data_IF_336949309474
#
_entry.id   IF_336949309474
#
_cell.length_a   1.000
_cell.length_b   1.000
_cell.length_c   1.000
_cell.angle_alpha   90.00
_cell.angle_beta   90.00
_cell.angle_gamma   90.00
#
_symmetry.space_group_name_H-M   'P 1'
#
loop_
_entity.id
_entity.type
_entity.pdbx_description
1 polymer ?
#
# COMPACT_ATOMS: atom_id res chain seq x y z
N UNK A 1 29.71 9.93 -8.39
CA UNK A 1 28.88 8.40 -8.02
C UNK A 1 29.21 7.44 -8.64
N UNK A 2 28.33 6.08 -8.25
CA UNK A 2 28.46 4.98 -8.60
C UNK A 2 27.02 5.63 -9.71
N UNK A 3 27.03 4.71 -10.76
CA UNK A 3 26.20 4.51 -11.79
C UNK A 3 24.99 4.21 -11.57
N UNK A 4 25.07 3.35 -11.13
CA UNK A 4 23.45 2.65 -10.22
C UNK A 4 22.92 3.90 -8.93
N UNK A 5 23.60 4.45 -8.39
CA UNK A 5 23.08 5.45 -7.36
C UNK A 5 22.24 6.58 -7.95
N UNK A 6 23.18 7.33 -9.55
CA UNK A 6 22.82 8.02 -10.22
C UNK A 6 21.15 8.29 -10.68
N UNK A 7 20.94 6.45 -10.76
CA UNK A 7 19.56 5.81 -11.24
C UNK A 7 18.87 5.89 -10.37
N UNK A 8 18.90 5.26 -8.93
CA UNK A 8 18.15 6.06 -7.53
C UNK A 8 17.94 7.18 -7.71
N UNK A 9 18.86 8.06 -8.03
CA UNK A 9 18.41 9.66 -7.31
C UNK A 9 17.19 10.04 -8.63
N UNK A 10 17.50 9.87 -10.12
CA UNK A 10 16.56 9.86 -10.93
C UNK A 10 14.92 9.62 -10.71
N UNK A 11 15.40 7.87 -9.98
CA UNK A 11 14.02 7.42 -9.64
C UNK A 11 13.30 8.33 -8.70
N UNK A 12 14.00 8.13 -7.47
CA UNK A 12 13.24 9.27 -6.47
C UNK A 12 13.07 10.54 -6.44
N UNK A 13 13.53 11.52 -7.40
CA UNK A 13 13.27 12.80 -8.14
C UNK A 13 12.17 12.83 -8.83
N UNK A 14 11.83 11.76 -10.11
CA UNK A 14 10.93 11.48 -10.84
C UNK A 14 9.52 10.94 -10.01
N UNK A 15 9.78 10.04 -8.78
CA UNK A 15 8.54 9.71 -7.96
C UNK A 15 8.06 11.01 -6.81
N UNK A 16 8.79 11.69 -6.57
CA UNK A 16 8.80 13.14 -5.47
C UNK A 16 8.10 14.05 -6.43
N UNK A 17 8.27 13.80 -7.90
CA UNK A 17 7.52 15.08 -8.50
C UNK A 17 6.18 14.20 -8.46
N UNK A 18 6.04 13.44 -9.15
CA UNK A 18 4.50 12.36 -9.25
C UNK A 18 4.02 12.59 -8.12
N UNK A 19 4.39 12.20 -6.85
CA UNK A 19 3.81 12.41 -5.49
C UNK A 19 2.94 13.56 -5.21
N UNK A 20 4.18 14.84 -5.51
CA UNK A 20 3.79 15.84 -5.05
C UNK A 20 2.97 16.89 -6.14
N UNK A 21 2.66 16.47 -7.00
CA UNK A 21 1.60 17.05 -8.37
C UNK A 21 0.43 17.10 -8.04
N UNK A 22 0.20 18.22 -7.67
CA UNK A 22 -1.22 18.92 -7.27
C UNK A 22 -2.43 18.48 -8.76
N UNK A 23 -3.19 17.77 -8.32
CA UNK A 23 -4.59 16.98 -9.51
C UNK A 23 -5.07 18.33 -10.62
N UNK A 24 -4.82 18.34 -11.83
CA UNK A 24 -4.79 19.69 -12.91
C UNK A 24 -6.53 20.02 -12.36
N UNK A 25 -7.19 21.49 -12.20
CA UNK A 25 -8.13 21.62 -11.84
C UNK A 25 -9.50 21.22 -13.14
N UNK A 26 -8.28 20.71 -14.15
CA UNK A 26 -9.80 19.81 -15.38
C UNK A 26 -10.22 18.44 -14.42
N UNK A 27 -9.59 18.01 -13.28
CA UNK A 27 -10.52 17.33 -12.56
C UNK A 27 -11.49 17.22 -11.42
N UNK A 28 -11.79 19.01 -11.75
CA UNK A 28 -13.38 19.13 -11.22
C UNK A 28 -14.26 18.23 -12.38
N UNK A 29 -14.38 18.51 -13.47
CA UNK A 29 -15.27 17.73 -14.60
C UNK A 29 -15.41 16.40 -14.04
N UNK A 30 -14.39 16.07 -14.47
CA UNK A 30 -14.16 13.99 -13.83
C UNK A 30 -14.62 14.12 -12.37
N UNK A 31 -14.28 14.66 -11.64
CA UNK A 31 -15.05 14.58 -10.01
C UNK A 31 -16.97 14.08 -10.03
N UNK A 32 -17.47 15.21 -11.00
CA UNK A 32 -18.83 14.93 -11.22
C UNK A 32 -19.09 13.56 -11.65
N UNK A 33 -17.95 13.16 -12.28
CA UNK A 33 -17.97 11.78 -12.82
C UNK A 33 -18.28 10.36 -12.08
N UNK A 34 -17.33 11.01 -11.42
CA UNK A 34 -16.44 10.22 -10.44
C UNK A 34 -17.28 10.37 -8.98
N UNK A 35 -18.01 11.34 -8.29
CA UNK A 35 -19.10 11.56 -7.19
C UNK A 35 -20.37 10.70 -7.98
N UNK A 36 -20.80 10.57 -8.96
CA UNK A 36 -21.36 9.66 -9.54
C UNK A 36 -21.51 8.00 -9.27
N UNK A 37 -20.20 7.85 -9.52
CA UNK A 37 -19.67 6.43 -9.54
C UNK A 37 -19.43 6.10 -7.88
N UNK A 38 -18.84 6.78 -7.00
CA UNK A 38 -19.08 6.70 -5.55
C UNK A 38 -20.54 6.36 -4.94
N UNK A 39 -22.03 6.91 -5.48
CA UNK A 39 -22.90 7.74 -5.25
C UNK A 39 -23.88 5.85 -5.73
N UNK A 40 -23.04 5.34 -6.90
CA UNK A 40 -23.57 3.99 -7.77
C UNK A 40 -22.94 2.73 -6.66
N UNK A 41 -22.15 2.73 -6.09
CA UNK A 41 -21.55 1.80 -5.09
C UNK A 41 -23.18 1.35 -4.00
N UNK A 42 -23.80 0.15 -4.15
CA UNK A 42 -24.34 -0.21 -3.25
C UNK A 42 -23.63 -0.16 -1.32
N UNK A 43 -24.48 0.07 -0.63
CA UNK A 43 -23.84 0.58 0.60
C UNK A 43 -23.37 -0.91 1.43
N UNK A 44 -24.05 -2.19 1.27
CA UNK A 44 -23.58 -3.36 1.44
C UNK A 44 -22.48 -3.38 1.34
N UNK A 45 -21.75 -2.77 -0.21
CA UNK A 45 -20.12 -3.10 -0.83
C UNK A 45 -19.72 -2.21 -0.02
N UNK A 46 -19.98 -0.72 0.46
CA UNK A 46 -19.12 -0.18 1.14
C UNK A 46 -18.99 -0.69 2.88
N UNK A 47 -19.77 -1.16 3.42
CA UNK A 47 -19.52 -1.76 4.43
C UNK A 47 -18.73 -2.96 4.41
N UNK A 48 -18.76 -3.89 3.44
CA UNK A 48 -17.96 -5.14 3.08
C UNK A 48 -16.34 -4.52 2.73
N UNK A 49 -16.46 -3.54 1.91
CA UNK A 49 -14.80 -3.42 2.05
C UNK A 49 -14.27 -1.95 3.28
N UNK A 50 -14.74 -1.37 3.59
CA UNK A 50 -14.66 -0.77 4.86
C UNK A 50 -14.20 -1.62 6.37
N UNK A 51 -15.36 -2.86 6.17
CA UNK A 51 -14.76 -4.03 7.41
C UNK A 51 -13.93 -4.74 6.95
N UNK A 52 -13.37 -4.58 5.93
CA UNK A 52 -11.94 -5.69 4.71
C UNK A 52 -10.52 -5.02 5.32
N UNK A 53 -10.92 -3.69 4.86
CA UNK A 53 -9.93 -2.68 5.43
C UNK A 53 -9.62 -2.87 6.75
N UNK A 54 -10.71 -2.76 7.52
CA UNK A 54 -10.45 -2.90 9.17
C UNK A 54 -9.81 -3.97 9.59
N UNK A 55 -10.43 -5.41 9.31
CA UNK A 55 -9.49 -6.52 9.64
C UNK A 55 -7.82 -6.48 8.51
N UNK A 56 -7.51 -5.85 7.91
CA UNK A 56 -6.72 -5.50 7.08
C UNK A 56 -5.48 -5.04 8.10
N UNK A 57 -5.91 -3.79 8.86
CA UNK A 57 -5.51 -2.75 9.34
C UNK A 57 -5.00 -3.40 10.77
N UNK A 58 -5.94 -4.03 11.18
CA UNK A 58 -5.99 -4.99 12.63
C UNK A 58 -4.63 -5.97 13.06
N UNK A 59 -4.89 -6.99 11.63
CA UNK A 59 -4.00 -8.45 11.31
C UNK A 59 -2.55 -7.39 10.86
N UNK A 60 -2.44 -5.79 10.68
CA UNK A 60 -0.93 -5.58 10.49
C UNK A 60 -0.64 -4.85 11.84
N UNK A 61 -1.29 -4.38 12.42
CA UNK A 61 -0.35 -4.00 13.99
C UNK A 61 -0.79 -4.72 15.01
N UNK A 62 -1.55 -6.40 14.97
CA UNK A 62 -1.05 -7.19 15.45
C UNK A 62 -0.29 -7.62 15.03
N UNK A 63 0.31 -8.29 14.11
CA UNK A 63 1.36 -8.66 13.15
C UNK A 63 1.42 -10.08 13.00
N UNK A 64 0.52 -10.87 13.84
CA UNK A 64 0.57 -12.35 13.73
C UNK A 64 0.48 -12.68 12.26
N UNK A 65 -0.51 -12.25 11.65
CA UNK A 65 -0.57 -13.10 10.24
C UNK A 65 0.88 -12.13 9.68
N UNK A 66 1.46 -11.58 9.66
CA UNK A 66 2.87 -11.14 8.69
C UNK A 66 4.30 -10.79 8.93
N UNK A 67 4.66 -11.13 10.47
CA UNK A 67 5.70 -11.06 11.42
C UNK A 67 6.46 -12.75 11.56
N UNK A 68 5.66 -13.61 11.47
CA UNK A 68 6.18 -14.77 12.17
C UNK A 68 7.27 -15.57 11.73
N UNK A 69 7.76 -15.03 10.34
CA UNK A 69 8.51 -15.90 9.51
C UNK A 69 10.03 -14.72 9.16
N UNK A 70 9.64 -13.73 9.48
CA UNK A 70 10.29 -12.90 8.68
C UNK A 70 11.65 -12.34 9.56
N UNK A 71 12.83 -11.99 9.19
CA UNK A 71 13.70 -11.74 9.55
C UNK A 71 14.35 -10.30 8.48
N UNK A 72 14.83 -9.16 9.12
CA UNK A 72 15.63 -8.27 8.19
C UNK A 72 16.95 -8.90 7.60
N UNK A 73 17.06 -8.23 6.02
CA UNK A 73 18.57 -8.86 5.31
C UNK A 73 18.96 -8.09 5.15
N UNK A 74 20.52 -8.06 6.49
CA UNK A 74 21.59 -6.96 6.35
C UNK A 74 22.24 -7.12 5.92
N UNK A 75 23.49 -6.27 5.56
CA UNK A 75 24.61 -6.79 4.82
C UNK A 75 24.70 -6.23 3.48
N UNK A 76 23.14 -6.46 2.98
CA UNK A 76 23.55 -6.31 1.15
C UNK A 76 23.27 -5.50 0.67
N UNK A 77 24.39 -5.13 -0.84
CA UNK A 77 24.44 -3.64 -1.37
C UNK A 77 22.43 -3.57 -1.49
N UNK A 78 22.47 -1.99 -1.90
CA UNK A 78 20.88 -1.58 -2.04
C UNK A 78 20.68 -1.99 -3.73
N UNK A 79 21.64 -2.36 -4.61
CA UNK A 79 20.96 -2.68 -5.97
C UNK A 79 20.35 -4.67 -6.09
N UNK A 80 21.24 -5.02 -4.94
CA UNK A 80 20.69 -6.35 -4.66
C UNK A 80 19.37 -6.44 -4.01
N UNK A 81 18.78 -5.78 -3.38
CA UNK A 81 18.06 -5.37 -2.21
C UNK A 81 16.44 -5.06 -3.50
N UNK A 82 16.95 -4.32 -4.21
CA UNK A 82 15.98 -3.88 -5.37
C UNK A 82 16.16 -4.75 -6.15
N UNK A 83 16.66 -5.46 -6.82
CA UNK A 83 16.63 -6.84 -7.52
C UNK A 83 15.37 -7.88 -6.89
N UNK A 84 15.77 -7.93 -5.78
CA UNK A 84 15.26 -8.81 -4.87
C UNK A 84 13.51 -8.28 -4.44
N UNK A 85 13.17 -7.27 -4.47
CA UNK A 85 11.95 -6.43 -4.44
C UNK A 85 11.40 -6.59 -6.06
N UNK A 86 12.16 -6.36 -7.29
CA UNK A 86 11.98 -7.06 -8.72
C UNK A 86 10.99 -8.32 -8.36
N UNK A 87 11.88 -8.96 -8.14
CA UNK A 87 11.33 -10.33 -8.17
C UNK A 87 10.17 -11.35 -7.07
N UNK A 88 10.00 -10.04 -6.53
CA UNK A 88 8.98 -10.11 -5.48
C UNK A 88 7.59 -9.97 -6.54
N UNK A 89 7.72 -8.77 -6.75
CA UNK A 89 6.62 -7.93 -7.58
C UNK A 89 6.27 -8.58 -8.46
N UNK A 90 7.20 -9.68 -9.20
CA UNK A 90 6.66 -10.73 -10.39
C UNK A 90 6.02 -12.01 -9.34
N UNK A 91 6.61 -12.58 -8.55
CA UNK A 91 5.77 -13.45 -8.05
C UNK A 91 4.62 -13.28 -7.37
N UNK A 92 4.56 -11.56 -6.41
CA UNK A 92 3.12 -11.57 -5.86
C UNK A 92 1.78 -11.34 -7.42
N UNK A 93 3.11 -10.55 -8.43
CA UNK A 93 2.01 -10.62 -9.93
C UNK A 93 1.18 -11.80 -10.06
N UNK A 94 2.12 -13.16 -9.73
CA UNK A 94 1.53 -14.44 -10.64
C UNK A 94 0.84 -14.89 -9.45
N UNK A 95 1.10 -14.86 -8.40
CA UNK A 95 0.06 -15.55 -7.03
C UNK A 95 -1.42 -14.75 -7.41
N UNK A 96 -1.18 -13.61 -7.07
CA UNK A 96 -2.80 -12.60 -7.70
C UNK A 96 -3.52 -13.16 -8.94
N UNK A 97 -2.47 -13.37 -9.85
CA UNK A 97 -3.45 -13.88 -11.42
C UNK A 97 -4.08 -15.56 -11.22
N UNK A 98 -3.46 -16.16 -10.30
CA UNK A 98 -3.78 -17.64 -10.15
C UNK A 98 -5.13 -17.83 -9.22
N UNK A 99 -4.83 -16.72 -8.23
CA UNK A 99 -6.21 -16.51 -6.80
C UNK A 99 -7.44 -15.46 -7.69
N UNK A 100 -7.47 -14.28 -8.80
CA UNK A 100 -8.02 -14.16 -9.59
C UNK A 100 -8.40 -14.82 -10.80
N UNK A 101 -8.07 -15.80 -11.51
CA UNK A 101 -7.75 -16.67 -12.37
C UNK A 101 -9.15 -17.51 -11.93
N UNK A 102 -9.34 -18.52 -10.89
CA UNK A 102 -9.72 -19.08 -10.21
C UNK A 102 -11.31 -18.46 -10.15
N UNK A 103 -11.96 -17.27 -9.94
CA UNK A 103 -12.89 -16.92 -9.66
C UNK A 103 -13.54 -16.49 -10.95
N UNK A 104 -12.60 -16.16 -11.62
CA UNK A 104 -12.95 -14.93 -12.84
C UNK A 104 -14.48 -16.12 -13.94
N UNK A 105 -14.62 -17.56 -13.86
CA UNK A 105 -15.28 -18.15 -14.25
C UNK A 105 -16.85 -17.75 -13.35
N UNK A 106 -16.81 -17.63 -12.34
CA UNK A 106 -18.38 -17.42 -12.02
C UNK A 106 -18.36 -15.46 -10.95
N UNK A 107 -18.17 -14.49 -11.99
CA UNK A 107 -18.68 -13.46 -12.25
C UNK A 107 -18.41 -12.62 -10.60
N UNK A 108 -18.94 -11.27 -10.79
CA UNK A 108 -18.43 -10.21 -9.78
C UNK A 108 -18.22 -10.89 -8.29
N UNK A 109 -19.79 -11.61 -8.03
CA UNK A 109 -20.26 -11.89 -6.46
C UNK A 109 -18.98 -12.54 -6.21
N UNK A 110 -18.07 -13.62 -6.71
CA UNK A 110 -17.00 -14.51 -6.32
C UNK A 110 -16.05 -13.90 -6.46
N UNK A 111 -15.67 -12.61 -7.44
CA UNK A 111 -14.24 -11.64 -7.20
C UNK A 111 -14.51 -10.99 -5.87
N UNK A 112 -16.20 -10.50 -5.53
CA UNK A 112 -15.92 -9.66 -4.16
C UNK A 112 -15.67 -10.17 -2.97
N UNK A 113 -15.96 -11.74 -2.56
CA UNK A 113 -15.61 -12.57 -1.74
C UNK A 113 -14.03 -12.56 -1.25
N UNK A 114 -13.16 -12.76 -2.47
CA UNK A 114 -11.88 -12.96 -2.45
C UNK A 114 -10.73 -11.19 -2.26
N UNK A 115 -12.02 -10.33 -2.35
CA UNK A 115 -11.90 -8.86 -1.85
C UNK A 115 -10.58 -8.86 -0.24
N UNK A 116 -10.78 -9.47 0.78
CA UNK A 116 -9.71 -9.49 1.85
C UNK A 116 -8.47 -9.81 2.21
N UNK A 117 -8.52 -11.08 1.02
CA UNK A 117 -7.49 -12.34 0.21
C UNK A 117 -6.74 -10.68 -0.80
N UNK A 118 -6.92 -10.87 -1.52
CA UNK A 118 -5.98 -9.65 -2.75
C UNK A 118 -5.75 -8.41 -1.74
N UNK A 119 -6.53 -7.88 -0.48
CA UNK A 119 -5.64 -7.04 0.35
C UNK A 119 -4.31 -7.74 1.34
N UNK A 120 -4.56 -8.87 2.12
CA UNK A 120 -4.06 -9.71 2.47
C UNK A 120 -1.91 -9.86 1.84
N UNK A 121 -2.75 -10.40 0.18
CA UNK A 121 -1.31 -10.25 -0.51
C UNK A 121 -0.87 -9.18 -0.28
N UNK A 122 -1.17 -7.98 -0.86
CA UNK A 122 -0.47 -6.89 -0.93
C UNK A 122 0.04 -6.31 0.33
N UNK A 123 -0.48 -6.49 1.36
CA UNK A 123 0.08 -6.35 2.58
C UNK A 123 1.23 -7.32 2.85
N UNK A 124 1.31 -8.60 2.57
CA UNK A 124 2.08 -10.10 2.78
C UNK A 124 3.32 -9.41 2.22
N UNK A 125 3.21 -8.45 0.38
CA UNK A 125 3.94 -8.07 -0.30
C UNK A 125 4.73 -6.78 0.60
N UNK A 126 4.58 -5.63 0.76
CA UNK A 126 4.96 -5.01 1.66
C UNK A 126 6.11 -5.25 2.93
N UNK A 127 5.42 -6.30 3.28
CA UNK A 127 5.75 -6.63 4.79
C UNK A 127 7.33 -7.73 4.20
N UNK A 128 7.39 -8.96 3.21
CA UNK A 128 8.30 -9.05 2.32
C UNK A 128 9.10 -7.68 2.09
N UNK A 129 8.90 -6.56 1.01
CA UNK A 129 10.05 -5.43 0.66
C UNK A 129 10.55 -4.75 1.96
N UNK A 130 9.89 -4.61 2.90
CA UNK A 130 10.56 -4.10 4.58
C UNK A 130 11.53 -5.25 4.93
N UNK A 131 11.17 -6.07 4.96
CA UNK A 131 12.13 -7.40 5.02
C UNK A 131 13.65 -7.50 4.13
N UNK A 132 13.37 -7.49 3.02
CA UNK A 132 14.15 -7.26 1.65
C UNK A 132 14.98 -5.99 1.79
N UNK A 133 14.52 -4.87 2.96
CA UNK A 133 15.20 -3.81 3.01
C UNK A 133 16.13 -3.52 4.36
N UNK A 134 16.14 -4.28 4.92
CA UNK A 134 16.40 -4.81 6.23
C UNK A 134 15.26 -3.95 7.59
N UNK A 135 14.29 -3.93 6.98
CA UNK A 135 13.78 -3.10 8.29
C UNK A 135 13.37 -4.13 9.35
N UNK A 136 13.01 -4.10 10.68
CA UNK A 136 12.48 -4.95 10.88
C UNK A 136 11.17 -5.06 11.43
N UNK A 137 10.27 -5.44 10.60
CA UNK A 137 8.70 -5.63 10.83
C UNK A 137 8.05 -5.98 11.95
N UNK A 138 8.95 -6.75 13.12
CA UNK A 138 8.27 -7.18 14.53
C UNK A 138 8.25 -5.95 15.08
N UNK A 139 8.66 -4.36 14.88
CA UNK A 139 8.80 -3.50 15.42
C UNK A 139 7.10 -3.02 14.51
N UNK A 140 6.54 -2.35 16.06
CA UNK A 140 5.39 -1.59 15.66
C UNK A 140 5.27 -0.16 14.71
N UNK A 141 5.98 0.35 15.59
CA UNK A 141 5.89 1.71 14.03
C UNK A 141 6.54 1.11 12.77
N UNK A 142 7.29 0.24 12.58
CA UNK A 142 7.15 -0.16 11.20
C UNK A 142 6.47 -0.86 10.48
N UNK A 143 5.25 -1.77 11.86
CA UNK A 143 4.00 -2.26 10.63
C UNK A 143 3.15 -0.45 10.12
N UNK A 144 2.95 0.46 11.49
CA UNK A 144 2.26 1.40 11.14
C UNK A 144 2.87 2.32 9.65
N UNK A 145 4.25 2.20 9.37
CA UNK A 145 5.00 2.58 8.05
C UNK A 145 4.30 1.95 6.92
N UNK A 146 4.50 0.54 6.84
CA UNK A 146 3.74 -0.60 5.95
C UNK A 146 2.40 -0.06 5.70
N UNK A 147 1.72 0.63 6.87
CA UNK A 147 0.48 1.15 6.36
C UNK A 147 0.23 2.74 5.93
N UNK A 148 1.04 3.50 6.19
CA UNK A 148 1.49 4.54 5.28
C UNK A 148 1.76 4.36 3.88
N UNK A 149 2.37 3.23 3.86
CA UNK A 149 2.81 3.15 1.87
C UNK A 149 1.53 2.25 0.99
N UNK A 150 1.01 1.74 2.32
CA UNK A 150 -0.16 0.90 1.34
C UNK A 150 -1.32 2.16 1.46
N UNK A 151 -1.62 2.81 2.57
CA UNK A 151 -2.53 4.20 2.04
C UNK A 151 -1.97 5.01 0.95
N UNK A 152 -0.72 5.88 0.91
CA UNK A 152 -0.15 6.43 -0.02
C UNK A 152 -0.43 5.88 -1.57
N UNK A 153 -0.02 4.77 -1.71
CA UNK A 153 -0.40 3.89 -2.92
C UNK A 153 -2.21 3.58 -3.19
N UNK A 154 -3.22 3.63 -2.21
CA UNK A 154 -3.99 3.42 -2.92
C UNK A 154 -4.96 4.85 -2.32
N UNK A 155 -4.60 5.67 -1.82
CA UNK A 155 -4.95 7.64 -1.57
C UNK A 155 -6.36 8.34 -2.35
N UNK A 156 -6.63 8.47 -2.16
CA UNK A 156 -7.21 9.83 -3.07
C UNK A 156 -6.46 10.77 -3.21
N UNK A 157 -6.60 11.55 -4.11
CA UNK A 157 -5.52 12.70 -4.95
C UNK A 157 -5.31 13.76 -3.84
N UNK A 158 -6.24 14.01 -3.09
CA UNK A 158 -5.84 15.33 -2.11
C UNK A 158 -5.60 14.68 -1.03
N UNK A 159 -5.55 13.39 -0.54
CA UNK A 159 -4.56 12.99 0.31
C UNK A 159 -3.55 12.32 0.45
N UNK A 160 -2.99 12.09 -1.15
CA UNK A 160 -1.76 11.50 -1.55
C UNK A 160 -1.17 12.46 -0.80
N UNK A 161 -0.40 13.96 -1.14
CA UNK A 161 0.89 14.82 -0.50
C UNK A 161 0.71 14.94 1.16
N UNK A 162 -0.03 14.72 1.59
CA UNK A 162 -0.09 14.95 3.20
C UNK A 162 0.42 13.37 3.49
N UNK A 163 0.23 12.54 2.97
CA UNK A 163 0.46 11.15 3.62
C UNK A 163 2.03 10.85 2.59
N UNK A 164 2.31 11.31 1.86
CA UNK A 164 3.64 11.34 1.42
C UNK A 164 4.29 12.38 2.23
N UNK A 165 4.36 13.14 2.82
CA UNK A 165 5.12 13.88 3.56
C UNK A 165 5.11 13.07 5.03
N UNK A 166 4.15 12.61 5.39
CA UNK A 166 3.99 11.67 6.45
C UNK A 166 5.36 10.71 6.58
N UNK A 167 5.26 9.80 5.32
CA UNK A 167 6.04 8.78 4.46
C UNK A 167 8.12 9.41 4.56
N UNK A 168 8.23 10.31 4.02
CA UNK A 168 9.02 10.93 3.68
C UNK A 168 9.68 11.65 4.96
N UNK A 169 8.78 12.22 6.33
CA UNK A 169 9.13 12.38 7.64
C UNK A 169 9.09 11.10 8.52
N UNK A 170 9.30 10.13 8.41
CA UNK A 170 8.71 8.83 9.13
C UNK A 170 9.34 9.09 10.60
N UNK A 171 10.91 9.04 10.31
CA UNK A 171 11.52 8.81 11.43
C UNK A 171 11.41 9.58 12.70
N UNK A 172 10.65 11.27 11.97
CA UNK A 172 10.51 12.34 12.52
C UNK A 172 8.80 11.98 13.17
N UNK A 173 8.08 11.31 12.86
CA UNK A 173 6.60 10.89 13.09
C UNK A 173 6.96 9.80 13.82
N UNK A 174 7.47 9.19 13.66
CA UNK A 174 7.28 7.64 14.51
C UNK A 174 7.80 7.77 15.87
N UNK A 175 8.83 9.08 15.85
CA UNK A 175 9.27 9.47 17.18
C UNK A 175 8.21 10.13 18.22
N UNK A 176 6.87 10.56 17.50
CA UNK A 176 5.49 11.00 18.25
C UNK A 176 4.93 10.39 18.53
N UNK A 177 4.96 9.03 18.05
CA UNK A 177 3.81 8.18 18.30
C UNK A 177 4.14 7.40 19.51
N UNK A 178 3.52 7.27 20.33
CA UNK A 178 3.20 6.44 21.26
C UNK A 178 4.00 4.79 21.73
N UNK A 179 4.55 4.31 22.95
CA UNK A 179 4.92 3.04 23.06
C UNK A 179 3.59 2.22 22.27
N UNK A 180 4.20 0.63 22.00
CA UNK A 180 2.87 -0.04 21.47
C UNK A 180 2.25 -0.56 22.80
N UNK A 181 2.29 -0.54 24.01
CA UNK A 181 1.65 -0.69 25.08
C UNK A 181 0.34 0.43 25.59
N UNK A 182 1.12 1.48 25.53
CA UNK A 182 0.12 2.43 25.31
C UNK A 182 -1.01 3.00 24.49
N UNK A 183 -0.61 2.98 23.26
CA UNK A 183 -0.99 2.55 21.63
C UNK A 183 -2.52 1.53 22.45
N UNK A 184 -2.20 0.34 22.80
CA UNK A 184 -2.98 -0.74 22.74
C UNK A 184 -4.04 -0.43 23.56
N UNK A 185 -3.33 0.55 24.66
CA UNK A 185 -4.18 0.46 25.89
C UNK A 185 -5.53 1.77 25.65
N UNK A 186 -4.72 2.72 25.05
CA UNK A 186 -5.81 4.38 25.06
C UNK A 186 -6.27 4.63 23.56
N UNK A 187 -6.15 4.00 22.23
CA UNK A 187 -6.24 3.99 20.97
C UNK A 187 -7.80 3.90 21.32
N UNK A 188 -8.44 4.81 20.81
CA UNK A 188 -9.65 4.95 20.19
C UNK A 188 -9.92 3.77 18.55
N UNK A 189 -9.55 2.90 18.54
CA UNK A 189 -9.80 1.61 17.39
C UNK A 189 -10.45 2.07 16.21
N UNK A 190 -11.96 2.87 16.65
CA UNK A 190 -12.69 2.98 15.46
C UNK A 190 -12.43 4.16 15.07
N UNK A 191 -12.01 5.14 15.76
CA UNK A 191 -11.63 6.44 15.22
C UNK A 191 -10.38 6.45 14.24
N UNK A 192 -8.97 5.67 14.46
CA UNK A 192 -8.17 5.48 13.57
C UNK A 192 -8.52 4.48 12.61
N UNK A 193 -9.53 3.58 12.68
CA UNK A 193 -10.12 2.69 11.64
C UNK A 193 -10.61 3.53 10.74
N UNK A 194 -11.49 4.79 11.28
CA UNK A 194 -12.29 6.01 10.31
C UNK A 194 -11.36 6.37 9.58
N UNK A 195 -10.40 7.33 10.32
CA UNK A 195 -9.33 8.33 9.75
C UNK A 195 -8.60 7.33 8.88
N UNK A 196 -8.15 6.18 8.96
CA UNK A 196 -7.28 5.27 7.87
C UNK A 196 -7.92 4.91 6.95
N UNK A 197 -9.20 4.64 7.10
CA UNK A 197 -10.08 4.58 5.35
C UNK A 197 -10.49 5.64 4.97
N UNK A 198 -11.04 6.64 5.35
CA UNK A 198 -10.53 7.93 4.60
C UNK A 198 -8.87 7.98 4.56
N UNK A 199 -8.58 8.77 3.55
CA UNK A 199 -7.62 8.66 2.62
C UNK A 199 -8.01 7.92 1.45
N UNK A 200 -7.83 6.90 2.10
CA UNK A 200 -7.71 6.00 0.67
C UNK A 200 -9.33 5.58 -0.18
N UNK A 201 -9.01 5.38 -1.56
CA UNK A 201 -10.16 5.39 -2.65
C UNK A 201 -10.88 4.47 -2.76
N UNK A 202 -11.76 4.32 -2.06
CA UNK A 202 -12.82 2.76 -1.87
C UNK A 202 -12.88 2.44 -3.34
N UNK A 203 -13.45 3.36 -4.88
CA UNK A 203 -13.75 3.09 -6.20
C UNK A 203 -11.72 2.35 -6.44
N UNK A 204 -11.11 2.78 -6.51
CA UNK A 204 -9.67 2.06 -6.70
C UNK A 204 -9.33 0.88 -6.00
N UNK A 205 -10.06 0.37 -4.35
CA UNK A 205 -10.47 -0.96 -4.12
C UNK A 205 -11.15 -1.70 -4.92
N UNK A 206 -12.57 -1.39 -5.12
CA UNK A 206 -13.32 -1.90 -5.95
C UNK A 206 -12.92 -2.68 -7.26
N UNK A 207 -12.10 -1.35 -7.72
CA UNK A 207 -10.97 -1.50 -9.23
C UNK A 207 -10.28 -3.31 -9.07
N UNK A 208 -9.63 -3.44 -8.21
CA UNK A 208 -8.87 -4.56 -7.76
C UNK A 208 -10.00 -6.05 -7.67
N UNK A 209 -11.07 -5.74 -7.91
CA UNK A 209 -12.47 -6.97 -7.73
C UNK A 209 -12.44 -7.57 -9.42
N UNK A 210 -12.16 -8.92 -9.55
CA UNK A 210 -12.77 -9.09 -11.12
C UNK A 210 -13.93 -9.05 -11.65
N UNK A 211 -14.30 -8.30 -12.89
CA UNK A 211 -15.06 -8.44 -13.43
C UNK A 211 -15.62 -6.34 -12.67
N UNK A 212 -15.48 -5.71 -12.20
CA UNK A 212 -16.17 -5.04 -11.64
C UNK A 212 -15.60 -3.45 -12.67
N UNK A 213 -16.28 -2.92 -12.94
CA UNK A 213 -16.37 -1.42 -13.83
C UNK A 213 -15.66 -2.22 -15.20
N UNK A 214 -14.56 -2.60 -15.75
CA UNK A 214 -13.92 -2.77 -16.94
C UNK A 214 -13.40 -4.58 -17.20
N UNK A 215 -13.75 -4.78 -18.60
CA UNK A 215 -12.87 -6.41 -18.91
C UNK A 215 -11.34 -6.21 -18.55
N UNK A 216 -11.08 -5.85 -17.27
CA UNK A 216 -9.60 -5.94 -17.78
C UNK A 216 -8.71 -6.47 -15.81
N UNK A 217 -9.47 -6.88 -14.94
CA UNK A 217 -9.60 -7.14 -14.05
C UNK A 217 -8.09 -7.44 -13.58
N UNK A 218 -7.04 -8.68 -14.38
CA UNK A 218 -5.61 -8.90 -14.46
C UNK A 218 -4.43 -7.93 -14.36
N UNK A 219 -4.97 -6.90 -15.94
CA UNK A 219 -4.48 -6.02 -15.73
C UNK A 219 -4.22 -4.43 -14.63
N UNK A 220 -5.14 -4.46 -14.57
CA UNK A 220 -5.59 -3.31 -13.33
C UNK A 220 -4.78 -4.15 -11.92
N UNK A 221 -4.98 -5.74 -11.48
CA UNK A 221 -3.99 -6.04 -10.48
C UNK A 221 -2.96 -6.30 -10.43
N UNK A 222 -2.43 -6.03 -11.61
CA UNK A 222 -0.71 -6.08 -12.20
C UNK A 222 -0.41 -4.84 -11.85
N UNK A 223 -1.08 -3.64 -12.45
CA UNK A 223 -0.79 -2.26 -12.05
C UNK A 223 -0.69 -1.66 -10.75
N UNK A 224 -1.59 -1.99 -9.87
CA UNK A 224 -1.55 -2.04 -8.55
C UNK A 224 -0.52 -2.79 -7.62
N UNK A 225 -0.21 -3.72 -8.46
CA UNK A 225 1.49 -4.21 -7.61
C UNK A 225 2.61 -3.67 -8.04
N UNK A 226 2.18 -3.19 -9.25
CA UNK A 226 3.38 -1.93 -9.87
C UNK A 226 3.71 -0.53 -8.76
N UNK A 227 2.30 0.02 -8.79
CA UNK A 227 2.27 0.98 -8.08
C UNK A 227 2.50 0.84 -6.53
N UNK A 228 2.57 -0.43 -6.18
CA UNK A 228 2.95 -0.62 -5.11
C UNK A 228 4.22 -1.32 -4.56
N UNK A 229 4.66 -1.81 -5.36
CA UNK A 229 6.32 -1.40 -5.44
C UNK A 229 6.83 -0.57 -5.68
N UNK A 230 6.70 0.19 -6.41
CA UNK A 230 7.35 1.44 -6.62
C UNK A 230 7.35 2.60 -5.71
N UNK A 231 5.99 2.52 -4.99
CA UNK A 231 5.94 3.16 -4.03
C UNK A 231 6.79 2.64 -2.48
N UNK A 232 6.94 0.99 -2.35
CA UNK A 232 7.67 0.25 -1.50
C UNK A 232 9.43 0.86 -1.38
N UNK A 233 9.20 0.68 -2.52
CA UNK A 233 10.59 0.22 -3.26
C UNK A 233 11.47 2.30 -2.96
N UNK A 234 10.86 3.21 -3.76
CA UNK A 234 11.44 4.17 -3.46
C UNK A 234 11.04 4.70 -1.52
N UNK A 235 10.45 4.57 -1.10
CA UNK A 235 10.48 5.08 0.05
C UNK A 235 11.54 4.32 1.14
N UNK A 236 11.40 3.07 1.12
CA UNK A 236 12.51 2.42 1.71
C UNK A 236 13.65 2.76 1.45
N UNK A 237 13.97 2.71 -0.13
CA UNK A 237 15.80 3.66 -1.17
C UNK A 237 15.93 4.77 -0.02
N UNK A 238 14.94 5.73 -0.36
CA UNK A 238 14.62 7.11 0.72
C UNK A 238 15.37 6.84 2.11
N UNK A 239 14.78 5.81 3.03
CA UNK A 239 14.66 5.75 4.47
C UNK A 239 16.78 5.48 4.81
N UNK A 240 17.00 4.38 3.57
CA UNK A 240 18.49 3.99 3.76
C UNK A 240 19.46 4.81 3.57
N UNK A 241 19.40 5.49 1.94
CA UNK A 241 20.00 6.79 2.04
C UNK A 241 19.78 7.85 2.98
N UNK A 242 19.00 8.16 3.91
CA UNK A 242 19.56 9.46 4.62
C UNK A 242 19.97 8.77 5.81
N UNK A 243 19.72 7.12 6.05
CA UNK A 243 20.36 6.39 7.68
C UNK A 243 21.97 6.46 7.24
N UNK A 244 21.97 6.84 6.03
CA UNK A 244 23.55 6.64 5.66
C UNK A 244 24.36 7.58 5.08
N UNK A 245 23.96 9.03 5.76
CA UNK A 245 24.00 10.17 5.83
C UNK A 245 24.82 10.67 7.08
#
# INVERSE_FOLDING_TARGET
MDAYMEKVDRELLAWNKKMTRKSPLLNRYAKGVQSRVNQMIPERVHQFLTTSIKNMVQAAIIGSAYTTKRQPIEGMPLEERDRFVLDKINYYKKLAMVEGAGTGAGGILLGIADFPLLLGIKMKFLFDVASVYGFNVKEFKERLYILHLFQLTFSRDEKRIEIYQKVMKWEEEAYKLPSKEDYERDIDWKAFQMEYRDYIDLPKMLQMIPGFGALVGAYVNYHFLDALGETAMNAYRRRIIEHHK
#
